data_IF_811931673343
#
_entry.id   IF_811931673343
#
_cell.length_a   1.000
_cell.length_b   1.000
_cell.length_c   1.000
_cell.angle_alpha   90.00
_cell.angle_beta   90.00
_cell.angle_gamma   90.00
#
_symmetry.space_group_name_H-M   'P 1'
#
loop_
_entity.id
_entity.type
_entity.pdbx_description
1 polymer ?
#
# COMPACT_ATOMS: atom_id res chain seq x y z
N UNK A 1 9.51 -10.53 6.89
CA UNK A 1 8.79 -9.78 5.43
C UNK A 1 7.91 -9.19 5.34
N UNK A 2 6.76 -10.26 5.32
CA UNK A 2 5.61 -9.72 5.16
C UNK A 2 4.97 -8.84 6.30
N UNK A 3 5.14 -9.62 7.71
CA UNK A 3 4.93 -8.14 8.89
C UNK A 3 5.89 -7.05 8.93
N UNK A 4 6.90 -7.01 8.02
CA UNK A 4 7.68 -5.68 8.46
C UNK A 4 7.11 -4.62 7.14
N UNK A 5 6.51 -5.54 6.03
CA UNK A 5 6.03 -4.40 4.80
C UNK A 5 4.49 -4.22 5.43
N UNK A 6 3.71 -4.96 5.89
CA UNK A 6 2.83 -4.93 6.71
C UNK A 6 2.91 -3.87 7.84
N UNK A 7 3.86 -3.78 8.79
CA UNK A 7 4.28 -2.50 9.55
C UNK A 7 4.43 -1.33 8.81
N UNK A 8 5.08 -1.13 7.99
CA UNK A 8 5.66 -0.08 7.37
C UNK A 8 4.65 0.76 6.44
N UNK A 9 3.38 -0.31 5.64
CA UNK A 9 2.23 0.32 4.93
C UNK A 9 1.27 0.94 6.13
N UNK A 10 0.57 0.04 7.28
CA UNK A 10 0.23 0.32 8.13
C UNK A 10 0.64 2.01 8.43
N UNK A 11 1.51 2.12 8.91
CA UNK A 11 2.28 3.32 9.65
C UNK A 11 1.95 4.46 8.36
N UNK A 12 2.63 4.00 7.38
CA UNK A 12 2.05 5.12 6.14
C UNK A 12 0.51 5.63 6.35
N UNK A 13 -0.08 4.74 5.78
CA UNK A 13 -1.17 4.70 5.95
C UNK A 13 -2.04 5.58 7.62
N UNK A 14 -1.22 5.51 8.65
CA UNK A 14 -1.90 6.65 9.58
C UNK A 14 -1.09 7.60 9.62
N UNK A 15 0.26 8.23 9.22
CA UNK A 15 1.00 9.06 9.53
C UNK A 15 0.35 9.67 8.00
N UNK A 16 0.53 9.35 6.62
CA UNK A 16 0.80 10.17 5.98
C UNK A 16 -1.06 10.57 5.20
N UNK A 17 -1.77 8.99 5.29
CA UNK A 17 -3.12 9.02 4.96
C UNK A 17 -4.14 9.43 5.70
N UNK A 18 -3.37 9.44 7.31
CA UNK A 18 -4.72 9.48 8.51
C UNK A 18 -5.44 9.12 8.98
N UNK A 19 -5.31 7.81 8.51
CA UNK A 19 -6.38 6.76 8.44
C UNK A 19 -6.67 6.08 10.13
N UNK A 20 -7.76 6.39 10.55
CA UNK A 20 -8.15 5.88 11.70
C UNK A 20 -8.75 4.89 11.88
N UNK A 21 -8.96 4.02 10.61
CA UNK A 21 -10.10 2.74 10.48
C UNK A 21 -9.18 1.27 10.90
N UNK A 22 -9.50 0.67 11.04
CA UNK A 22 -9.07 -0.76 11.28
C UNK A 22 -8.71 -1.12 10.65
N UNK A 23 -7.00 -0.98 9.99
CA UNK A 23 -6.59 -1.68 9.08
C UNK A 23 -6.27 -3.50 9.13
N UNK A 24 -6.97 -4.04 8.13
CA UNK A 24 -6.84 -5.54 7.96
C UNK A 24 -6.21 -5.89 6.64
N UNK A 25 -5.29 -6.98 6.20
CA UNK A 25 -4.81 -7.70 5.09
C UNK A 25 -5.99 -7.81 4.65
N UNK A 26 -7.62 -7.77 4.60
CA UNK A 26 -8.81 -8.20 3.60
C UNK A 26 -9.32 -6.46 3.44
N UNK A 27 -8.78 -5.13 4.10
CA UNK A 27 -9.21 -3.78 4.18
C UNK A 27 -9.44 -3.85 2.91
N UNK A 28 -10.25 -2.98 1.94
CA UNK A 28 -10.23 -2.25 0.43
C UNK A 28 -9.57 -1.08 1.15
N UNK A 29 -8.89 -0.84 -0.19
CA UNK A 29 -8.38 0.76 0.32
C UNK A 29 -8.83 2.12 -0.11
N UNK A 30 -9.80 1.77 -0.76
CA UNK A 30 -10.94 2.76 -1.20
C UNK A 30 -12.19 2.74 -0.27
N UNK A 31 -12.54 1.81 -0.40
CA UNK A 31 -14.14 1.60 0.36
C UNK A 31 -14.06 1.23 1.89
N UNK A 32 -12.93 0.50 2.79
CA UNK A 32 -12.62 0.51 4.08
C UNK A 32 -11.99 1.33 4.73
N UNK A 33 -10.90 1.81 4.16
CA UNK A 33 -9.52 2.54 4.84
C UNK A 33 -10.18 4.07 4.10
N UNK A 34 -10.78 4.54 3.48
CA UNK A 34 -11.56 5.66 2.66
C UNK A 34 -10.13 6.34 2.12
N UNK A 35 -9.27 5.67 1.07
CA UNK A 35 -8.15 6.25 0.56
C UNK A 35 -9.24 6.68 -0.66
N UNK A 36 -9.39 8.24 -0.82
CA UNK A 36 -9.24 8.99 -2.09
C UNK A 36 -8.23 8.67 -3.21
N UNK A 37 -7.85 9.01 -4.22
CA UNK A 37 -7.54 9.02 -5.42
C UNK A 37 -5.79 9.57 -4.88
N UNK A 38 -5.83 10.81 -4.13
CA UNK A 38 -4.44 11.09 -3.60
C UNK A 38 -4.04 10.11 -2.31
N UNK A 39 -5.24 9.13 -1.80
CA UNK A 39 -4.31 9.25 -0.16
C UNK A 39 -3.79 7.56 -1.43
N UNK A 40 -4.28 6.85 -2.36
CA UNK A 40 -3.54 5.77 -2.59
C UNK A 40 -2.39 6.04 -3.59
N UNK A 41 -2.36 7.67 -4.43
CA UNK A 41 -0.50 7.68 -4.36
C UNK A 41 0.17 7.78 -4.23
N UNK A 42 -0.28 8.55 -2.73
CA UNK A 42 0.28 8.95 -1.82
C UNK A 42 1.32 7.83 -1.14
N UNK A 43 0.17 7.00 -0.53
CA UNK A 43 0.57 5.53 -0.31
C UNK A 43 2.03 4.76 -1.53
N UNK A 44 1.61 4.58 -2.78
CA UNK A 44 2.36 4.08 -3.88
C UNK A 44 3.98 5.20 -3.76
N UNK A 45 3.81 6.22 -3.79
CA UNK A 45 4.72 7.21 -3.54
C UNK A 45 5.96 6.71 -2.85
N UNK A 46 5.29 7.02 -1.28
CA UNK A 46 6.27 6.22 -0.24
C UNK A 46 6.50 5.22 -0.02
N UNK A 47 5.88 4.31 -0.81
CA UNK A 47 6.27 2.69 -0.80
C UNK A 47 7.27 2.49 -2.12
N UNK A 48 7.30 3.07 -3.14
CA UNK A 48 8.08 3.01 -3.79
C UNK A 48 9.75 3.77 -3.54
N UNK A 49 9.62 5.30 -2.98
CA UNK A 49 10.68 5.95 -2.05
C UNK A 49 10.97 4.62 -1.06
N UNK A 50 10.33 4.26 -0.07
CA UNK A 50 10.72 3.65 1.23
C UNK A 50 11.24 2.69 0.98
N UNK A 51 10.82 1.77 -0.22
CA UNK A 51 11.63 0.79 -0.62
C UNK A 51 12.55 0.85 -2.17
N UNK A 52 12.99 1.29 -2.53
CA UNK A 52 13.58 2.17 -3.52
C UNK A 52 12.91 1.38 -5.26
N UNK A 53 11.64 1.05 -4.70
CA UNK A 53 10.88 0.04 -6.05
C UNK A 53 9.98 1.20 -6.75
N UNK A 54 9.69 0.50 -7.90
CA UNK A 54 8.76 1.03 -8.78
C UNK A 54 7.52 -0.02 -8.43
N UNK A 55 6.45 0.42 -7.77
CA UNK A 55 5.65 -0.62 -7.84
C UNK A 55 4.80 -0.42 -9.66
N UNK A 56 4.87 0.76 -10.58
CA UNK A 56 3.79 1.25 -11.63
C UNK A 56 2.49 0.75 -11.43
N UNK A 57 2.02 2.17 -12.61
CA UNK A 57 0.52 1.37 -12.32
C UNK A 57 0.38 1.09 -13.73
N UNK A 58 0.54 -0.22 -13.26
CA UNK A 58 -0.34 -1.46 -14.34
C UNK A 58 -1.87 -0.59 -14.60
N UNK A 59 -2.29 -0.02 -15.10
CA UNK A 59 -4.04 0.73 -15.43
C UNK A 59 -4.68 -0.18 -14.71
N UNK A 60 -4.88 -1.65 -15.38
CA UNK A 60 -5.24 -2.53 -15.82
C UNK A 60 -5.69 -3.29 -14.70
N UNK A 61 -4.82 -3.55 -13.59
CA UNK A 61 -4.91 -3.94 -12.45
C UNK A 61 -4.66 -3.37 -10.58
N UNK A 62 -5.07 -2.50 -10.73
CA UNK A 62 -4.24 -1.19 -9.29
C UNK A 62 -4.67 -2.61 -8.52
N UNK A 63 -4.32 -2.22 -7.05
CA UNK A 63 -4.47 -3.16 -5.80
C UNK A 63 -6.00 -2.39 -4.98
N UNK A 64 -6.88 -3.40 -4.55
CA UNK A 64 -7.81 -2.82 -4.05
C UNK A 64 -7.93 -2.89 -2.86
N UNK A 65 -6.53 -3.78 -1.81
CA UNK A 65 -6.85 -4.70 -1.03
C UNK A 65 -5.46 -4.32 -0.49
N UNK A 66 -5.23 -4.52 0.55
CA UNK A 66 -4.20 -3.77 1.60
C UNK A 66 -2.93 -5.38 1.28
N UNK A 67 -3.64 -6.59 1.39
CA UNK A 67 -3.12 -8.04 0.97
C UNK A 67 -2.49 -7.50 -0.48
N UNK A 68 -2.79 -6.95 -1.35
CA UNK A 68 -2.56 -7.13 -2.79
C UNK A 68 -1.38 -5.75 -2.79
N UNK A 69 -1.49 -5.00 -1.68
CA UNK A 69 -0.65 -3.88 -1.66
C UNK A 69 0.69 -4.24 -1.48
N UNK A 70 0.16 -5.27 -0.08
CA UNK A 70 1.86 -5.65 0.51
C UNK A 70 2.38 -7.38 -0.96
N UNK A 71 1.33 -7.58 -1.12
CA UNK A 71 1.85 -8.89 -2.06
C UNK A 71 2.64 -8.34 -3.81
N UNK A 72 2.12 -7.06 -3.63
CA UNK A 72 2.67 -6.09 -4.99
C UNK A 72 4.28 -5.81 -4.70
N UNK A 73 4.22 -4.86 -3.13
CA UNK A 73 5.90 -4.92 -2.38
C UNK A 73 6.50 -5.61 -2.50
N UNK A 74 6.07 -7.01 -2.18
CA UNK A 74 6.98 -8.47 -1.99
C UNK A 74 7.62 -8.84 -3.08
N UNK A 75 6.45 -9.01 -4.60
CA UNK A 75 7.30 -9.02 -5.74
C UNK A 75 7.79 -8.16 -6.07
N UNK A 76 7.80 -7.54 -6.32
CA UNK A 76 9.25 -6.55 -6.39
C UNK A 76 10.06 -6.14 -5.61
N UNK A 77 10.04 -6.49 -4.47
CA UNK A 77 11.48 -6.68 -3.87
C UNK A 77 12.17 -7.89 -4.02
N UNK A 78 11.30 -8.99 -4.33
CA UNK A 78 11.90 -10.58 -5.01
C UNK A 78 12.40 -10.71 -6.07
N UNK A 79 11.80 -9.61 -7.23
CA UNK A 79 12.34 -9.19 -8.50
C UNK A 79 13.30 -8.38 -8.67
N UNK A 80 14.21 -8.11 -7.03
CA UNK A 80 15.42 -7.36 -7.46
C UNK A 80 16.87 -7.75 -6.90
#
# INVERSE_FOLDING_TARGET
MNQEIYGKIERILREECRVTADIRPESRLAEDLGLDSMGILTLALELENDYRIQLGEDPDDPPQTLAEVVRLVRERLEER
#
